data_IF_478720571409
#
_entry.id   IF_478720571409
#
_cell.length_a   1.000
_cell.length_b   1.000
_cell.length_c   1.000
_cell.angle_alpha   90.00
_cell.angle_beta   90.00
_cell.angle_gamma   90.00
#
_symmetry.space_group_name_H-M   'P 1'
#
loop_
_entity.id
_entity.type
_entity.pdbx_description
1 polymer ?
#
# COMPACT_ATOMS: atom_id res chain seq x y z
N UNK A 1 -8.21 -7.02 8.66
CA UNK A 1 -6.99 -6.48 8.27
C UNK A 1 -7.89 -5.43 7.58
N UNK A 2 -6.72 -3.90 7.47
CA UNK A 2 -6.58 -3.20 6.88
C UNK A 2 -5.94 -2.82 5.45
N UNK A 3 -6.80 -2.25 3.98
CA UNK A 3 -5.83 -1.92 3.08
C UNK A 3 -5.68 -1.18 2.99
N UNK A 4 -5.61 -0.26 4.08
CA UNK A 4 -4.34 1.16 4.18
C UNK A 4 -3.01 1.04 5.09
N UNK A 5 -1.85 1.19 4.04
CA UNK A 5 -0.66 0.83 5.22
C UNK A 5 -0.25 1.68 6.04
N UNK A 6 -0.07 1.46 7.41
CA UNK A 6 0.75 1.77 8.15
C UNK A 6 -1.35 2.49 9.33
N UNK A 7 -2.34 1.53 8.87
CA UNK A 7 -3.55 1.91 9.24
C UNK A 7 -4.12 0.68 10.42
N UNK A 8 -4.60 0.77 11.29
CA UNK A 8 -5.33 -0.52 12.17
C UNK A 8 -3.86 -1.58 12.65
N UNK A 9 -4.71 -2.69 13.64
CA UNK A 9 -3.60 -3.82 14.35
C UNK A 9 -2.98 -4.82 13.08
N UNK A 10 -3.41 -4.60 11.41
CA UNK A 10 -2.88 -5.28 10.72
C UNK A 10 -3.10 -4.44 9.55
N UNK A 11 -2.14 -4.48 8.33
CA UNK A 11 -1.85 -3.57 7.16
C UNK A 11 -1.01 -4.79 6.17
N UNK A 12 -1.31 -3.98 5.23
CA UNK A 12 -0.25 -4.59 3.98
C UNK A 12 0.98 -4.26 4.64
N UNK A 13 2.04 -4.97 3.91
CA UNK A 13 3.54 -5.04 4.03
C UNK A 13 4.28 -5.06 2.55
N UNK A 14 3.60 -5.96 1.94
CA UNK A 14 4.51 -5.90 0.98
C UNK A 14 3.83 -5.59 -0.69
N UNK A 15 3.67 -4.35 -0.49
CA UNK A 15 2.79 -3.50 -1.60
C UNK A 15 3.21 -3.41 -3.31
N UNK A 16 2.93 -3.22 -4.32
CA UNK A 16 3.82 -3.36 -5.47
C UNK A 16 3.77 -2.06 -5.68
N UNK A 17 5.24 -1.02 -4.53
CA UNK A 17 5.42 0.23 -5.06
C UNK A 17 6.69 0.21 -4.91
N UNK A 18 7.37 0.87 -6.16
CA UNK A 18 8.99 0.30 -6.41
C UNK A 18 9.88 1.47 -5.75
N UNK A 19 9.17 2.61 -5.07
CA UNK A 19 10.06 3.23 -4.14
C UNK A 19 9.93 3.00 -2.26
N UNK A 20 9.03 2.33 -2.27
CA UNK A 20 8.84 1.86 -0.84
C UNK A 20 9.66 0.28 -1.13
N UNK A 21 9.93 -0.42 -1.90
CA UNK A 21 10.19 -2.10 -1.94
C UNK A 21 11.74 -1.73 -1.86
N UNK A 22 12.33 -0.68 -2.66
CA UNK A 22 13.89 -0.39 -2.73
C UNK A 22 14.51 0.36 -1.06
N UNK A 23 15.48 -0.63 -0.75
CA UNK A 23 15.83 0.24 0.40
C UNK A 23 16.00 1.57 0.74
N UNK A 24 16.38 2.74 1.38
CA UNK A 24 16.35 4.31 1.14
C UNK A 24 18.19 4.62 0.72
N UNK A 25 18.33 5.49 0.01
CA UNK A 25 19.37 5.90 0.06
C UNK A 25 20.38 6.24 1.49
N UNK A 26 19.95 6.52 2.67
CA UNK A 26 20.47 6.01 4.22
C UNK A 26 21.08 4.82 4.05
N UNK A 27 20.13 3.49 3.94
CA UNK A 27 20.47 2.73 4.11
C UNK A 27 21.35 1.95 3.06
N UNK A 28 21.39 2.00 1.40
CA UNK A 28 22.09 1.79 0.61
C UNK A 28 22.59 2.82 -0.30
N UNK A 29 23.43 3.66 0.25
CA UNK A 29 23.97 4.75 -0.53
C UNK A 29 24.39 4.56 -2.19
N UNK A 30 25.01 3.99 -2.26
CA UNK A 30 25.01 3.60 -3.82
C UNK A 30 24.14 3.28 -4.92
N UNK A 31 24.47 3.51 -5.89
CA UNK A 31 23.31 3.11 -7.02
C UNK A 31 22.88 1.58 -7.45
N UNK A 32 21.67 1.74 -7.06
CA UNK A 32 21.05 0.36 -7.98
C UNK A 32 20.96 0.70 -9.31
N UNK A 33 21.76 -0.77 -9.70
CA UNK A 33 21.73 -0.65 -10.88
C UNK A 33 20.76 -0.90 -11.44
N UNK A 34 20.71 -0.96 -13.47
CA UNK A 34 19.22 -1.65 -14.07
C UNK A 34 19.06 -3.30 -13.53
N UNK A 35 17.60 -3.74 -13.24
CA UNK A 35 17.65 -4.80 -12.65
C UNK A 35 17.62 -5.62 -11.26
N UNK A 36 18.44 -4.82 -11.02
CA UNK A 36 19.22 -5.16 -9.46
C UNK A 36 18.21 -5.46 -8.60
N UNK A 37 16.73 -4.16 -8.94
CA UNK A 37 15.99 -4.26 -8.19
C UNK A 37 14.82 -5.31 -8.30
N UNK A 38 15.22 -6.34 -8.87
CA UNK A 38 14.35 -7.50 -9.30
C UNK A 38 14.50 -8.66 -7.99
N UNK A 39 15.59 -8.50 -6.71
CA UNK A 39 15.75 -8.97 -6.08
C UNK A 39 14.56 -8.54 -5.11
N UNK A 40 14.33 -7.23 -4.61
CA UNK A 40 13.63 -6.94 -4.20
C UNK A 40 12.34 -6.89 -4.66
N UNK A 41 11.82 -6.79 -5.55
CA UNK A 41 10.72 -7.11 -6.00
C UNK A 41 10.56 -8.31 -5.68
N UNK A 42 11.19 -9.16 -6.00
CA UNK A 42 10.69 -11.05 -5.81
C UNK A 42 10.88 -11.65 -4.37
N UNK A 43 11.51 -10.16 -2.75
CA UNK A 43 11.49 -10.82 -1.63
C UNK A 43 10.72 -11.29 -1.19
N UNK A 44 10.72 -12.11 -0.38
CA UNK A 44 8.98 -11.93 0.74
C UNK A 44 9.26 -11.13 2.25
N UNK A 45 10.40 -9.94 2.22
CA UNK A 45 11.12 -9.64 3.00
C UNK A 45 9.34 -7.94 3.16
N UNK A 46 8.81 -7.88 4.01
CA UNK A 46 8.22 -6.58 3.97
C UNK A 46 8.84 -5.20 3.32
N UNK A 47 8.64 -4.56 2.70
CA UNK A 47 8.61 -3.13 1.84
C UNK A 47 9.57 -2.05 3.38
N UNK A 48 10.77 -1.70 2.84
CA UNK A 48 11.66 -1.28 3.81
C UNK A 48 11.28 -0.05 4.08
N UNK A 49 10.55 0.70 2.70
CA UNK A 49 9.67 1.79 3.77
C UNK A 49 8.59 2.14 3.57
N UNK A 50 7.33 2.17 4.56
CA UNK A 50 6.61 2.32 4.75
C UNK A 50 5.56 3.04 4.08
N UNK A 51 4.78 3.17 3.15
CA UNK A 51 4.05 4.06 2.60
C UNK A 51 2.80 4.45 3.07
N UNK A 52 2.93 5.08 4.05
CA UNK A 52 1.64 5.46 5.12
C UNK A 52 0.43 5.96 4.30
N UNK A 53 -0.36 5.71 4.73
CA UNK A 53 -1.98 6.01 4.23
C UNK A 53 -2.29 6.11 2.54
N UNK A 54 -1.30 4.68 1.77
CA UNK A 54 -1.64 3.91 0.56
C UNK A 54 -2.70 2.93 0.57
N UNK A 55 -3.92 3.07 0.43
CA UNK A 55 -4.45 1.93 -0.18
C UNK A 55 -4.50 1.03 -1.22
N UNK A 56 -3.98 0.23 -1.02
CA UNK A 56 -3.87 -0.99 -2.29
C UNK A 56 -5.40 -1.26 -2.51
N UNK A 57 -5.12 -2.05 -3.96
CA UNK A 57 -6.11 -2.38 -4.75
C UNK A 57 -7.76 -3.42 -4.33
N UNK A 58 -7.09 -4.08 -3.12
CA UNK A 58 -7.68 -5.17 -2.54
C UNK A 58 -7.85 -6.35 -2.51
N UNK A 59 -8.69 -6.91 -1.63
CA UNK A 59 -8.76 -8.61 -1.68
C UNK A 59 -9.67 -8.92 -2.98
N UNK A 60 -9.49 -10.22 -3.70
CA UNK A 60 -10.04 -10.69 -4.52
C UNK A 60 -11.58 -10.81 -4.62
N UNK A 61 -11.79 -10.40 -5.93
CA UNK A 61 -13.64 -10.49 -5.82
C UNK A 61 -14.52 -11.80 -5.20
N UNK A 62 -14.22 -12.62 -5.60
CA UNK A 62 -14.27 -14.18 -5.42
C UNK A 62 -14.04 -14.59 -4.13
N UNK A 63 -13.09 -14.37 -3.00
CA UNK A 63 -12.84 -15.08 -1.92
C UNK A 63 -12.17 -14.12 -0.46
N UNK A 64 -12.80 -13.30 -0.85
CA UNK A 64 -11.92 -11.85 -0.31
C UNK A 64 -10.38 -12.27 0.16
N UNK A 65 -9.99 -12.74 -0.49
CA UNK A 65 -8.28 -13.25 -0.35
C UNK A 65 -7.72 -11.98 -0.99
N UNK A 66 -6.60 -11.55 0.16
CA UNK A 66 -5.66 -10.48 0.08
C UNK A 66 -4.17 -11.56 0.13
N UNK A 67 -3.11 -11.52 -0.59
CA UNK A 67 -1.94 -12.52 -0.88
C UNK A 67 -0.73 -11.74 0.02
N UNK A 68 -1.26 -10.01 0.33
CA UNK A 68 -0.03 -9.30 0.83
C UNK A 68 1.40 -9.54 0.00
N UNK A 69 1.17 -9.84 -1.46
CA UNK A 69 2.23 -9.80 -2.25
C UNK A 69 2.71 -9.33 -3.37
N UNK A 70 3.29 -8.71 -3.35
CA UNK A 70 4.23 -7.51 -4.44
C UNK A 70 3.92 -7.88 -5.94
N UNK A 71 3.73 -8.93 -5.88
CA UNK A 71 3.65 -9.59 -7.70
C UNK A 71 1.93 -9.66 -7.59
N UNK A 72 1.50 -9.57 -7.02
CA UNK A 72 -0.06 -9.58 -7.28
C UNK A 72 -0.51 -7.96 -7.18
N UNK A 73 -0.32 -7.70 -8.33
CA UNK A 73 -0.30 -5.98 -8.25
C UNK A 73 -1.50 -6.15 -8.69
N UNK A 74 -2.96 -6.61 -9.11
CA UNK A 74 -3.91 -6.65 -9.01
C UNK A 74 -4.73 -6.08 -7.58
N UNK A 75 -4.17 -6.41 -6.73
CA UNK A 75 -4.53 -6.56 -4.81
C UNK A 75 -3.76 -5.71 -4.31
N UNK A 76 -2.18 -5.58 -4.58
CA UNK A 76 -1.19 -4.90 -3.89
C UNK A 76 -0.71 -3.73 -4.06
N UNK A 77 -1.03 -3.00 -5.89
CA UNK A 77 -0.66 -2.23 -5.98
C UNK A 77 -1.52 -0.41 -5.51
N UNK A 78 -0.81 0.54 -4.94
CA UNK A 78 -1.38 1.31 -4.63
C UNK A 78 -1.01 2.55 -5.48
N UNK A 79 -3.05 3.44 -6.13
CA UNK A 79 -2.49 4.68 -6.82
C UNK A 79 -3.25 5.79 -6.35
N UNK A 80 -3.08 6.83 -7.18
CA UNK A 80 -3.19 8.20 -6.62
C UNK A 80 -5.13 8.09 -7.01
N UNK A 81 -5.48 7.18 -7.72
CA UNK A 81 -6.55 7.38 -8.01
C UNK A 81 -7.44 6.57 -7.08
N UNK A 82 -7.05 5.64 -6.35
CA UNK A 82 -7.87 4.90 -5.04
C UNK A 82 -8.24 5.85 -4.11
N UNK A 83 -6.25 6.70 -3.67
CA UNK A 83 -6.56 7.43 -2.71
C UNK A 83 -7.11 8.63 -2.58
N UNK A 84 -7.26 9.43 -4.07
CA UNK A 84 -8.43 10.54 -4.33
C UNK A 84 -9.72 10.90 -3.85
N UNK A 85 -10.48 9.99 -4.25
CA UNK A 85 -11.88 9.32 -3.86
C UNK A 85 -12.04 9.40 -2.44
N UNK A 86 -11.24 8.38 -2.03
CA UNK A 86 -11.62 8.12 -0.04
C UNK A 86 -11.47 9.36 0.27
N UNK A 87 -9.70 9.92 0.07
CA UNK A 87 -10.19 11.02 0.98
C UNK A 87 -11.17 11.91 0.87
N UNK A 88 -11.48 12.42 0.23
CA UNK A 88 -13.09 13.11 0.05
C UNK A 88 -14.47 12.40 1.02
N UNK A 89 -14.21 11.44 0.65
CA UNK A 89 -14.75 10.52 1.64
C UNK A 89 -14.42 10.67 3.29
N UNK A 90 -13.43 10.62 3.47
CA UNK A 90 -13.07 10.64 5.18
C UNK A 90 -13.20 11.87 5.07
N UNK A 91 -12.54 12.76 4.67
CA UNK A 91 -13.04 14.68 4.95
C UNK A 91 -14.32 14.72 5.29
N UNK A 92 -15.51 14.20 4.69
CA UNK A 92 -17.03 14.41 4.93
C UNK A 92 -17.26 13.50 5.95
N UNK A 93 -16.90 12.43 6.42
CA UNK A 93 -17.01 12.16 7.46
C UNK A 93 -16.67 12.42 8.93
N UNK A 94 -15.13 12.97 8.61
CA UNK A 94 -14.85 13.80 9.90
C UNK A 94 -15.18 14.72 9.91
N UNK A 95 -16.16 15.92 9.39
CA UNK A 95 -16.84 16.63 9.49
C UNK A 95 -18.59 16.61 9.77
N UNK A 96 -18.70 15.51 9.49
CA UNK A 96 -20.49 14.72 10.16
C UNK A 96 -20.25 13.56 10.74
N UNK A 97 -19.47 13.84 11.91
CA UNK A 97 -19.28 12.44 12.26
C UNK A 97 -20.70 11.44 13.03
N UNK A 98 -21.77 12.05 12.73
CA UNK A 98 -22.97 11.39 13.53
C UNK A 98 -23.84 11.76 12.05
N UNK A 99 -23.81 10.38 11.18
CA UNK A 99 -24.70 10.27 10.08
C UNK A 99 -25.74 10.38 9.90
N UNK A 100 -26.88 9.54 10.86
CA UNK A 100 -28.29 9.98 11.14
C UNK A 100 -28.77 11.38 11.16
N UNK A 101 -28.13 12.25 11.18
CA UNK A 101 -28.82 13.72 11.34
C UNK A 101 -28.90 14.30 10.07
N UNK A 102 -29.03 13.98 8.97
CA UNK A 102 -29.29 13.99 7.64
C UNK A 102 -30.22 13.12 6.90
#
# INVERSE_FOLDING_TARGET
>A
MSYMVGYGPRYPLRIHHRASSLPSVSAHPARIGCKAGAAYYASPAPNPNLLVGAVVGGPSNSTDAFPDARAVFQQSEPTTYINAPLLGLLAYFSQHPDPAQH
#
